data_IF_485692270109
#
_entry.id   IF_485692270109
#
_cell.length_a   1.000
_cell.length_b   1.000
_cell.length_c   1.000
_cell.angle_alpha   90.00
_cell.angle_beta   90.00
_cell.angle_gamma   90.00
#
_symmetry.space_group_name_H-M   'P 1'
#
loop_
_entity.id
_entity.type
_entity.pdbx_description
1 polymer ?
#
# COMPACT_ATOMS: atom_id res chain seq x y z
N UNK A 1 -21.68 4.53 -8.14
CA UNK A 1 -20.13 4.33 -7.60
C UNK A 1 -20.18 4.03 -6.15
N UNK A 2 -19.51 2.37 -5.37
CA UNK A 2 -19.28 2.38 -4.24
C UNK A 2 -18.91 3.45 -3.76
N UNK A 3 -19.36 3.07 -2.43
CA UNK A 3 -18.62 4.11 -0.85
C UNK A 3 -17.55 3.95 -1.12
N UNK A 4 -16.45 3.27 -1.16
CA UNK A 4 -15.03 2.80 -1.55
C UNK A 4 -14.48 3.47 -2.16
N UNK A 5 -15.31 3.63 -3.29
CA UNK A 5 -14.69 5.00 -4.71
C UNK A 5 -14.95 6.30 -4.35
N UNK A 6 -15.69 6.46 -3.60
CA UNK A 6 -16.01 8.09 -2.77
C UNK A 6 -15.08 8.65 -2.15
N UNK A 7 -14.44 7.94 -1.12
CA UNK A 7 -13.64 8.06 -0.45
C UNK A 7 -12.35 7.94 -1.08
N UNK A 8 -11.62 7.61 -1.42
CA UNK A 8 -10.02 7.23 -2.55
C UNK A 8 -10.43 8.48 -3.30
N UNK A 9 -11.46 8.68 -4.41
CA UNK A 9 -11.58 9.59 -4.59
C UNK A 9 -11.60 11.49 -4.08
N UNK A 10 -12.29 11.30 -3.42
CA UNK A 10 -11.92 12.77 -2.20
C UNK A 10 -10.59 12.92 -1.55
N UNK A 11 -9.48 11.68 -1.75
CA UNK A 11 -8.37 11.91 -1.66
C UNK A 11 -7.53 12.01 -2.78
N UNK A 12 -7.81 11.62 -3.92
CA UNK A 12 -7.15 11.97 -4.60
C UNK A 12 -7.25 13.17 -5.67
N UNK A 13 -8.10 13.79 -5.76
CA UNK A 13 -8.64 15.55 -5.84
C UNK A 13 -7.95 16.45 -4.90
N UNK A 14 -7.25 16.23 -4.21
CA UNK A 14 -6.75 16.86 -3.15
C UNK A 14 -5.59 16.79 -4.24
N UNK A 15 -4.82 15.96 -4.59
CA UNK A 15 -3.73 15.85 -5.66
C UNK A 15 -3.15 16.58 -6.74
N UNK A 16 -4.35 16.67 -7.13
CA UNK A 16 -4.50 17.51 -8.35
C UNK A 16 -4.08 19.12 -8.25
N UNK A 17 -4.43 19.43 -6.84
CA UNK A 17 -3.68 20.88 -6.58
C UNK A 17 -1.82 20.91 -6.39
N UNK A 18 -1.81 21.93 -6.57
CA UNK A 18 -0.01 21.52 -6.68
C UNK A 18 0.62 21.90 -4.64
N UNK A 19 0.80 20.39 -4.46
CA UNK A 19 0.99 20.54 -3.40
C UNK A 19 2.10 20.30 -3.20
N UNK A 20 2.81 20.31 -2.03
CA UNK A 20 4.22 19.91 -1.79
C UNK A 20 4.29 18.64 -0.84
N UNK A 21 5.71 18.51 -0.79
CA UNK A 21 5.98 16.80 -0.02
C UNK A 21 4.88 16.69 1.16
N UNK A 22 4.76 17.32 1.88
CA UNK A 22 4.20 17.08 3.39
C UNK A 22 2.57 16.73 2.70
N UNK A 23 2.32 17.56 2.56
CA UNK A 23 0.69 17.80 2.02
C UNK A 23 0.50 16.42 0.88
N UNK A 24 1.29 15.82 0.26
CA UNK A 24 1.20 14.53 -0.79
C UNK A 24 1.50 13.45 0.46
N UNK A 25 2.00 13.45 1.44
CA UNK A 25 2.18 12.46 2.25
C UNK A 25 1.27 12.40 3.68
N UNK A 26 0.45 13.51 3.66
CA UNK A 26 -0.43 13.56 4.41
C UNK A 26 -1.63 13.06 3.38
N UNK A 27 -1.80 12.90 2.17
CA UNK A 27 -2.81 12.52 1.63
C UNK A 27 -2.59 10.93 1.56
N UNK A 28 -1.16 10.59 1.35
CA UNK A 28 -1.07 9.16 1.35
C UNK A 28 -1.40 8.56 3.07
N UNK A 29 -0.94 9.40 3.87
CA UNK A 29 -1.31 8.60 4.88
C UNK A 29 -3.11 8.42 5.49
N UNK A 30 -4.08 9.10 4.76
CA UNK A 30 -5.62 9.19 5.07
C UNK A 30 -6.01 7.91 4.00
N UNK A 31 -4.92 7.62 2.88
CA UNK A 31 -5.70 6.60 2.00
C UNK A 31 -4.86 5.47 2.19
N UNK A 32 -4.35 5.03 2.86
CA UNK A 32 -3.70 3.94 3.68
C UNK A 32 -4.32 3.35 5.04
N UNK A 33 -4.80 4.95 5.76
CA UNK A 33 -5.70 4.33 6.79
C UNK A 33 -6.97 4.16 6.45
N UNK A 34 -7.52 4.55 5.21
CA UNK A 34 -8.73 3.86 5.29
C UNK A 34 -8.66 2.54 4.30
N UNK A 35 -7.52 2.51 3.04
CA UNK A 35 -7.35 1.06 2.65
C UNK A 35 -7.39 -0.25 3.84
N UNK A 36 -6.34 0.10 5.23
CA UNK A 36 -5.66 -1.09 5.89
C UNK A 36 -6.65 -1.29 6.55
N UNK A 37 -7.60 -0.32 7.40
CA UNK A 37 -8.27 0.11 8.24
C UNK A 37 -9.88 0.05 8.32
N UNK A 38 -10.19 0.41 7.47
CA UNK A 38 -11.84 0.26 6.86
C UNK A 38 -12.25 -0.35 5.65
N UNK A 39 -10.91 -1.41 4.56
CA UNK A 39 -11.08 -1.71 3.82
C UNK A 39 -11.01 -3.29 3.88
N UNK A 40 -12.01 -4.43 3.29
CA UNK A 40 -11.49 -5.61 3.08
C UNK A 40 -10.77 -6.32 1.82
N UNK A 41 -10.24 -6.49 1.10
CA UNK A 41 -10.01 -6.95 0.25
C UNK A 41 -10.68 -8.90 -0.33
N UNK A 42 -11.69 -9.07 -0.99
CA UNK A 42 -12.30 -10.06 -1.47
C UNK A 42 -11.11 -10.53 -2.29
N UNK A 43 -11.21 -12.07 -2.41
CA UNK A 43 -11.00 -12.71 -3.38
C UNK A 43 -11.30 -14.22 -3.16
N UNK A 44 -12.60 -13.90 -4.14
CA UNK A 44 -13.50 -15.29 -4.14
C UNK A 44 -13.89 -15.74 -2.52
N UNK A 45 -13.69 -16.80 -1.93
CA UNK A 45 -14.24 -17.18 -0.51
C UNK A 45 -13.75 -16.64 0.49
N UNK A 46 -12.10 -15.93 -0.10
CA UNK A 46 -11.28 -15.78 1.40
C UNK A 46 -11.35 -13.83 1.24
N UNK A 47 -11.17 -13.67 2.48
CA UNK A 47 -11.51 -11.82 2.89
C UNK A 47 -9.98 -12.09 3.33
N UNK A 48 -9.10 -10.76 3.44
CA UNK A 48 -7.88 -10.00 3.70
C UNK A 48 -8.06 -8.90 4.43
N UNK A 49 -7.55 -8.41 5.10
CA UNK A 49 -6.77 -7.00 5.59
C UNK A 49 -5.61 -6.90 4.49
N UNK A 50 -5.69 -5.67 3.91
CA UNK A 50 -4.14 -5.17 3.51
C UNK A 50 -3.17 -4.30 4.49
N UNK A 51 -1.74 -5.24 3.98
CA UNK A 51 -1.11 -4.48 6.11
C UNK A 51 0.16 -4.28 5.24
N UNK A 52 0.49 -3.84 3.48
CA UNK A 52 1.35 -3.44 3.51
C UNK A 52 1.55 -2.91 1.80
N UNK A 53 1.27 -1.71 1.94
CA UNK A 53 1.21 -0.53 0.25
C UNK A 53 2.82 0.16 0.29
N UNK A 54 2.54 0.77 -1.30
CA UNK A 54 3.28 1.62 -1.40
C UNK A 54 2.59 2.18 -2.77
N UNK A 55 2.86 3.87 -2.27
CA UNK A 55 2.66 4.68 -3.12
C UNK A 55 3.68 5.00 -4.23
N UNK A 56 3.22 5.19 -5.39
CA UNK A 56 4.19 5.64 -6.54
C UNK A 56 3.10 6.58 -7.45
N UNK A 57 3.70 7.94 -7.71
CA UNK A 57 3.22 9.23 -7.47
C UNK A 57 3.84 10.10 -8.51
N UNK A 58 3.73 10.70 -9.69
CA UNK A 58 4.44 10.92 -11.10
C UNK A 58 3.14 12.35 -11.39
N UNK A 59 3.73 13.29 -10.86
CA UNK A 59 3.15 15.00 -11.44
C UNK A 59 4.36 15.59 -12.05
N UNK A 60 4.21 16.76 -12.38
CA UNK A 60 5.16 17.65 -13.11
C UNK A 60 5.94 17.86 -12.08
N UNK A 61 5.22 18.68 -10.80
CA UNK A 61 5.83 19.02 -9.80
C UNK A 61 6.58 18.22 -8.67
N UNK A 62 6.38 16.94 -9.32
CA UNK A 62 6.67 15.70 -7.97
C UNK A 62 7.24 14.63 -9.27
N UNK A 63 8.37 14.82 -10.17
CA UNK A 63 8.62 14.09 -11.11
C UNK A 63 9.24 12.50 -10.46
N UNK A 64 8.28 12.01 -9.65
CA UNK A 64 9.01 10.27 -9.38
C UNK A 64 9.27 9.43 -10.34
N UNK A 65 10.97 8.71 -10.49
CA UNK A 65 11.00 8.43 -11.48
C UNK A 65 10.77 7.21 -11.24
N UNK A 66 10.72 6.31 -10.38
CA UNK A 66 10.31 5.31 -9.85
C UNK A 66 8.44 4.74 -10.58
N UNK A 67 7.68 5.86 -10.73
CA UNK A 67 6.48 5.46 -11.75
C UNK A 67 6.70 4.84 -12.64
N UNK A 68 5.86 3.97 -13.10
CA UNK A 68 6.34 3.04 -14.29
C UNK A 68 5.63 4.25 -15.43
N UNK A 69 4.42 5.31 -15.25
CA UNK A 69 3.49 5.82 -16.24
C UNK A 69 3.38 5.47 -17.32
N UNK A 70 2.76 4.29 -16.82
CA UNK A 70 1.82 3.59 -18.08
C UNK A 70 0.37 3.76 -17.99
N UNK A 71 -0.40 3.91 -19.10
CA UNK A 71 -1.90 4.56 -19.21
C UNK A 71 -3.00 3.86 -18.18
N UNK A 72 -2.75 2.61 -18.04
CA UNK A 72 -3.51 2.58 -16.78
C UNK A 72 -3.13 3.11 -15.92
N UNK A 73 -2.60 3.98 -15.31
CA UNK A 73 -1.74 4.48 -13.93
C UNK A 73 -2.14 5.98 -13.98
N UNK A 74 -3.19 6.45 -15.20
CA UNK A 74 -3.87 7.54 -15.83
C UNK A 74 -5.18 7.64 -14.87
N UNK A 75 -5.43 6.60 -14.63
CA UNK A 75 -6.97 5.81 -14.05
C UNK A 75 -7.46 5.68 -12.66
N UNK A 76 -8.10 6.34 -12.50
CA UNK A 76 -8.72 6.18 -10.99
C UNK A 76 -9.23 4.64 -10.37
N UNK A 77 -8.91 3.63 -9.81
CA UNK A 77 -9.57 2.70 -8.65
C UNK A 77 -9.56 1.46 -9.59
N UNK A 78 -8.89 1.33 -10.77
CA UNK A 78 -8.72 0.34 -10.97
C UNK A 78 -7.45 -0.83 -11.28
N UNK A 79 -7.79 -2.15 -11.35
CA UNK A 79 -6.51 -3.30 -10.30
C UNK A 79 -5.38 -2.96 -11.68
N UNK A 80 -4.62 -2.48 -11.66
CA UNK A 80 -3.73 -2.44 -12.82
C UNK A 80 -2.21 -3.71 -12.35
N UNK A 81 -2.14 -4.99 -12.80
CA UNK A 81 -1.15 -6.00 -12.53
C UNK A 81 0.08 -5.70 -13.82
N UNK A 82 0.94 -6.08 -13.12
CA UNK A 82 2.61 -5.41 -13.89
C UNK A 82 3.51 -7.00 -13.25
N UNK A 83 4.63 -6.38 -14.16
CA UNK A 83 5.50 -7.38 -13.24
C UNK A 83 5.74 -7.39 -11.67
N UNK A 84 5.97 -6.26 -11.33
CA UNK A 84 5.99 -6.38 -9.96
C UNK A 84 4.98 -6.52 -8.50
N UNK A 85 3.95 -6.37 -9.47
CA UNK A 85 2.77 -6.67 -8.18
C UNK A 85 1.19 -6.41 -9.20
N UNK A 86 0.66 -5.83 -8.44
CA UNK A 86 -0.91 -5.26 -8.29
C UNK A 86 -1.09 -3.87 -7.69
N UNK A 87 -1.26 -3.37 -8.10
CA UNK A 87 -1.71 -1.81 -8.50
C UNK A 87 -3.17 -1.97 -8.03
N UNK A 88 -3.87 -0.52 -7.19
CA UNK A 88 -4.96 0.01 -7.10
C UNK A 88 -4.24 1.80 -7.64
N UNK A 89 -5.04 1.50 -8.86
CA UNK A 89 -4.56 2.71 -9.61
C UNK A 89 -5.31 4.01 -8.98
N UNK A 90 -4.43 5.17 -8.87
CA UNK A 90 -5.16 6.83 -8.73
C UNK A 90 -4.78 7.34 -9.12
N UNK A 91 -4.19 7.16 -10.63
CA UNK A 91 -4.54 8.63 -11.58
C UNK A 91 -5.53 9.51 -11.79
N UNK A 92 -5.05 10.12 -13.25
CA UNK A 92 -5.99 11.34 -13.49
C UNK A 92 -5.17 11.49 -15.36
N UNK A 93 -6.04 12.62 -15.78
CA UNK A 93 -5.00 13.25 -17.04
C UNK A 93 -4.05 13.93 -16.65
N UNK A 94 -4.04 14.46 -15.61
CA UNK A 94 -2.93 15.44 -15.40
C UNK A 94 -1.55 14.63 -14.45
N UNK A 95 -1.85 13.58 -13.91
CA UNK A 95 -0.55 12.62 -13.01
C UNK A 95 -1.03 10.76 -13.22
N UNK A 96 0.33 10.58 -12.98
CA UNK A 96 0.14 9.16 -12.77
C UNK A 96 0.58 8.85 -11.02
N UNK A 97 -0.76 7.61 -11.07
CA UNK A 97 -0.58 6.97 -10.13
C UNK A 97 -1.16 5.64 -9.43
N UNK A 98 -0.16 4.85 -8.68
CA UNK A 98 -0.44 3.50 -8.26
C UNK A 98 -0.07 2.94 -7.10
N UNK A 99 -0.85 2.47 -6.07
CA UNK A 99 -1.00 1.78 -4.99
C UNK A 99 -0.46 0.62 -5.12
N UNK A 100 0.78 0.36 -4.95
CA UNK A 100 1.27 -1.47 -4.97
C UNK A 100 0.93 -1.96 -3.56
N UNK A 101 -0.08 -2.94 -3.60
CA UNK A 101 0.02 -3.84 -3.15
C UNK A 101 0.67 -4.90 -2.56
N UNK A 102 1.92 -4.94 -1.69
CA UNK A 102 2.98 -5.73 -1.05
C UNK A 102 2.29 -7.07 -0.01
N UNK A 103 1.66 -6.68 0.59
CA UNK A 103 1.07 -7.33 1.48
C UNK A 103 -0.45 -7.79 2.57
N UNK A 104 -0.95 -8.64 2.50
CA UNK A 104 -2.12 -8.94 3.18
C UNK A 104 -2.04 -9.97 4.12
N UNK A 105 -2.92 -9.91 5.20
CA UNK A 105 -3.59 -11.15 6.11
C UNK A 105 -4.92 -11.36 5.59
N UNK A 106 -4.75 -13.00 5.83
CA UNK A 106 -5.67 -13.85 5.67
C UNK A 106 -7.16 -13.55 6.82
N UNK A 107 -8.14 -13.12 6.78
CA UNK A 107 -8.94 -13.10 7.97
C UNK A 107 -9.18 -14.57 8.50
N UNK A 108 -9.02 -15.64 7.91
CA UNK A 108 -10.07 -16.96 8.15
C UNK A 108 -8.98 -17.81 9.26
N UNK A 109 -7.03 -17.10 9.01
CA UNK A 109 -6.06 -17.99 9.89
C UNK A 109 -5.04 -17.14 10.23
N UNK A 110 -5.07 -15.74 10.02
CA UNK A 110 -4.50 -15.03 10.42
C UNK A 110 -2.89 -14.94 9.58
N UNK A 111 -3.10 -15.43 8.48
CA UNK A 111 -1.52 -15.71 7.67
C UNK A 111 -1.27 -14.73 6.88
N UNK A 112 -0.19 -14.23 6.89
CA UNK A 112 0.54 -13.31 6.31
C UNK A 112 0.73 -13.72 4.37
N UNK A 113 0.57 -13.04 4.05
CA UNK A 113 0.96 -13.60 2.82
C UNK A 113 1.90 -11.59 2.06
N UNK A 114 3.07 -11.83 2.12
CA UNK A 114 3.88 -10.76 2.31
C UNK A 114 5.06 -10.78 1.00
N UNK A 115 4.82 -9.59 -0.06
CA UNK A 115 5.90 -10.18 -1.65
C UNK A 115 4.72 -9.21 -2.42
N UNK A 116 5.07 -8.69 -3.12
CA UNK A 116 3.82 -8.11 -4.39
C UNK A 116 3.58 -9.51 -5.29
N UNK A 117 4.47 -9.90 -5.60
CA UNK A 117 4.03 -11.16 -6.76
C UNK A 117 3.18 -12.32 -5.69
N UNK A 118 3.79 -12.95 -4.42
CA UNK A 118 2.92 -13.76 -3.55
C UNK A 118 1.56 -13.44 -3.68
N UNK A 119 1.10 -11.91 -3.27
CA UNK A 119 -0.17 -11.56 -3.08
C UNK A 119 -0.67 -11.90 -4.53
N UNK A 120 -0.33 -11.49 -5.64
CA UNK A 120 -1.07 -11.96 -7.10
C UNK A 120 -1.77 -13.48 -6.73
N UNK A 121 -0.40 -14.01 -6.47
CA UNK A 121 -0.50 -15.95 -6.87
C UNK A 121 -1.56 -16.22 -5.62
N UNK A 122 -1.42 -15.86 -4.53
CA UNK A 122 -2.19 -15.64 -2.90
C UNK A 122 -4.39 -15.26 -3.50
N UNK A 123 -4.25 -14.28 -4.24
CA UNK A 123 -5.31 -13.73 -5.16
C UNK A 123 -6.04 -14.84 -6.40
N UNK A 124 -4.67 -15.08 -6.91
CA UNK A 124 -5.38 -16.19 -8.05
C UNK A 124 -6.18 -17.27 -7.59
N UNK A 125 -5.00 -18.19 -6.51
CA UNK A 125 -5.54 -19.60 -5.98
C UNK A 125 -6.96 -18.93 -5.91
N UNK A 126 -7.38 -17.97 -5.67
CA UNK A 126 -8.81 -18.48 -4.28
C UNK A 126 -9.90 -17.37 -5.27
N UNK A 127 -9.20 -17.13 -6.47
CA UNK A 127 -10.47 -16.82 -7.52
C UNK A 127 -11.10 -17.62 -8.33
N UNK A 128 -10.68 -18.78 -8.72
CA UNK A 128 -11.27 -19.79 -9.31
C UNK A 128 -10.40 -20.19 -10.83
N UNK A 129 -10.48 -21.46 -10.84
CA UNK A 129 -9.60 -21.86 -12.05
C UNK A 129 -10.11 -21.30 -13.20
N UNK A 130 -9.81 -22.44 -14.65
CA UNK A 130 -10.19 -21.63 -15.82
C UNK A 130 -11.74 -22.01 -16.25
N UNK A 131 -12.26 -22.86 -15.28
CA UNK A 131 -13.64 -22.82 -16.02
C UNK A 131 -14.70 -21.91 -15.32
N UNK A 132 -14.25 -21.71 -13.93
CA UNK A 132 -14.74 -20.50 -13.11
C UNK A 132 -15.34 -18.81 -13.92
N UNK A 133 -16.42 -18.86 -14.53
CA UNK A 133 -16.56 -17.50 -15.01
C UNK A 133 -17.04 -16.45 -14.26
N UNK A 134 -17.47 -16.43 -13.06
CA UNK A 134 -18.03 -15.45 -12.00
C UNK A 134 -17.10 -15.40 -10.65
N UNK A 135 -16.53 -14.45 -10.61
CA UNK A 135 -14.89 -14.51 -9.62
C UNK A 135 -15.54 -12.89 -8.56
N UNK A 136 -15.75 -13.47 -7.63
CA UNK A 136 -15.90 -11.66 -6.55
C UNK A 136 -14.58 -11.68 -6.50
N UNK A 137 -13.38 -10.35 -6.98
CA UNK A 137 -12.36 -9.74 -6.52
C UNK A 137 -12.99 -8.38 -6.89
N UNK A 138 -12.28 -7.68 -5.42
CA UNK A 138 -12.61 -6.03 -4.65
C UNK A 138 -12.49 -6.08 -3.61
N UNK A 139 -12.79 -4.61 -3.43
CA UNK A 139 -12.60 -3.87 -2.14
C UNK A 139 -13.90 -3.43 -1.28
N UNK A 140 -14.24 -4.03 -0.37
CA UNK A 140 -15.43 -3.78 0.54
C UNK A 140 -14.74 -3.02 1.67
N UNK A 141 -15.94 -1.92 1.97
CA UNK A 141 -15.85 -0.96 3.24
C UNK A 141 -16.62 -1.94 4.17
N UNK A 142 -15.65 -1.74 5.47
CA UNK A 142 -15.79 -3.08 6.52
C UNK A 142 -15.25 -2.80 7.74
N UNK A 143 -15.82 -1.84 8.67
CA UNK A 143 -14.78 -1.81 9.81
C UNK A 143 -14.14 -2.77 10.51
N UNK A 144 -13.15 -2.81 10.62
CA UNK A 144 -12.31 -3.58 11.67
C UNK A 144 -11.20 -3.22 12.51
N UNK A 145 -10.80 -4.01 13.32
CA UNK A 145 -10.34 -3.73 14.64
C UNK A 145 -8.77 -2.69 13.96
N UNK A 146 -9.00 -1.22 14.59
CA UNK A 146 -7.83 -0.36 14.28
C UNK A 146 -6.17 -0.96 14.75
N UNK A 147 -5.37 -0.87 13.59
CA UNK A 147 -4.36 -1.03 13.46
C UNK A 147 -3.54 -0.06 13.45
N UNK A 148 -2.46 0.03 14.02
CA UNK A 148 -1.26 0.99 13.49
C UNK A 148 -0.60 1.18 12.40
N UNK A 149 -0.01 2.08 11.65
CA UNK A 149 0.28 1.99 10.39
C UNK A 149 1.63 2.92 10.58
N UNK A 150 2.68 1.90 10.21
CA UNK A 150 4.46 3.15 10.25
C UNK A 150 4.21 3.03 8.84
N UNK A 151 5.11 4.40 8.61
CA UNK A 151 5.48 4.73 7.42
C UNK A 151 6.46 4.95 7.56
N UNK A 152 7.18 4.35 6.30
CA UNK A 152 8.40 3.92 5.17
C UNK A 152 8.86 4.60 4.79
N UNK A 153 10.43 4.48 4.05
CA UNK A 153 11.10 4.29 2.75
C UNK A 153 10.36 2.98 2.12
N UNK A 154 10.28 3.18 0.85
CA UNK A 154 10.21 2.17 -0.29
C UNK A 154 10.97 0.98 -0.46
N UNK A 155 10.66 -0.28 -0.58
CA UNK A 155 11.71 -1.38 -0.79
C UNK A 155 11.75 -1.77 -2.28
N UNK A 156 12.87 -1.66 -2.27
CA UNK A 156 13.74 -2.53 -3.73
C UNK A 156 13.76 -1.38 -4.89
N UNK A 157 13.55 -0.29 -4.51
CA UNK A 157 14.41 1.29 -5.28
C UNK A 157 16.02 0.92 -6.03
N UNK A 158 16.33 1.31 -7.28
CA UNK A 158 17.28 1.34 -7.60
C UNK A 158 18.13 2.68 -6.83
N UNK A 159 19.32 2.44 -6.24
CA UNK A 159 19.76 3.91 -5.95
C UNK A 159 20.06 4.30 -7.28
N UNK A 160 20.65 3.87 -8.52
CA UNK A 160 21.12 4.40 -9.67
C UNK A 160 19.69 5.08 -10.64
N UNK A 161 18.47 4.44 -10.68
CA UNK A 161 17.83 5.45 -10.75
C UNK A 161 18.20 6.80 -10.97
N UNK A 162 18.61 7.75 -12.53
CA UNK A 162 18.15 8.72 -12.69
C UNK A 162 17.29 10.13 -12.06
N UNK A 163 17.89 10.82 -11.06
CA UNK A 163 16.38 11.37 -10.41
C UNK A 163 15.85 10.86 -9.23
N UNK A 164 16.12 9.51 -8.76
CA UNK A 164 15.64 9.14 -8.35
C UNK A 164 16.05 9.32 -6.57
N UNK A 165 17.29 9.76 -6.00
CA UNK A 165 17.64 9.93 -5.12
C UNK A 165 17.14 11.36 -3.91
N UNK A 166 16.31 12.05 -4.64
CA UNK A 166 15.14 12.43 -3.25
C UNK A 166 13.96 11.97 -2.98
N UNK A 167 13.90 10.44 -3.57
CA UNK A 167 13.15 9.60 -3.36
C UNK A 167 13.09 8.32 -2.96
N UNK A 168 14.25 8.07 -2.96
CA UNK A 168 14.80 6.78 -1.87
C UNK A 168 14.66 6.98 -0.58
N UNK A 169 14.36 7.73 -0.08
CA UNK A 169 13.97 7.99 1.56
C UNK A 169 12.57 8.87 1.65
N UNK A 170 11.89 9.26 0.72
CA UNK A 170 10.29 9.17 0.89
C UNK A 170 9.85 8.25 1.18
N UNK A 171 9.04 8.88 2.91
CA UNK A 171 8.26 7.93 3.04
C UNK A 171 6.65 7.58 2.72
N UNK A 172 6.87 6.57 1.45
CA UNK A 172 6.17 6.26 0.92
C UNK A 172 5.12 5.06 0.60
N UNK A 173 5.81 4.22 1.66
CA UNK A 173 5.47 3.10 2.07
C UNK A 173 4.32 2.74 3.59
N UNK A 174 3.70 2.09 3.39
CA UNK A 174 2.48 2.16 4.84
C UNK A 174 3.07 0.55 5.41
N UNK A 175 2.82 0.13 6.22
CA UNK A 175 3.04 -1.06 6.95
C UNK A 175 1.81 -1.27 8.40
N UNK A 176 0.83 -1.95 8.16
CA UNK A 176 0.14 -2.23 9.31
C UNK A 176 0.48 -3.68 10.24
N UNK A 177 -0.56 -3.93 11.40
CA UNK A 177 -0.75 -5.20 11.74
C UNK A 177 0.88 -5.64 12.54
N UNK A 178 1.87 -4.75 12.75
CA UNK A 178 3.18 -4.98 13.13
C UNK A 178 3.40 -5.86 14.25
N UNK A 179 4.71 -6.68 14.24
CA UNK A 179 4.51 -8.08 14.33
C UNK A 179 5.29 -8.97 14.54
N UNK A 180 5.90 -9.99 14.94
CA UNK A 180 7.07 -10.92 14.76
C UNK A 180 6.64 -12.32 13.53
N UNK A 181 5.29 -11.92 13.68
CA UNK A 181 5.13 -13.02 12.13
C UNK A 181 4.78 -12.41 11.27
N UNK A 182 4.54 -10.75 11.27
CA UNK A 182 4.48 -10.36 10.18
C UNK A 182 6.25 -10.37 9.29
N UNK A 183 6.22 -10.76 8.15
CA UNK A 183 7.22 -10.93 7.26
C UNK A 183 7.41 -9.94 6.25
N UNK A 184 7.81 -8.96 6.50
CA UNK A 184 7.78 -7.68 5.64
C UNK A 184 9.44 -7.18 6.05
N UNK A 185 9.94 -6.73 4.73
CA UNK A 185 10.88 -6.37 4.73
C UNK A 185 11.47 -5.08 5.40
N UNK A 186 12.72 -4.90 5.59
CA UNK A 186 13.34 -3.60 6.46
C UNK A 186 12.43 -3.46 7.71
N UNK A 187 12.23 -4.89 8.48
CA UNK A 187 11.85 -3.91 10.01
C UNK A 187 12.71 -3.35 10.64
N UNK A 188 14.18 -3.03 10.85
CA UNK A 188 14.46 -2.00 11.70
C UNK A 188 14.70 -0.87 10.91
N UNK A 189 14.56 -0.62 9.75
CA UNK A 189 14.08 0.82 8.98
C UNK A 189 12.64 1.18 9.78
N UNK A 190 11.60 0.13 9.36
CA UNK A 190 10.41 0.94 10.18
C UNK A 190 10.68 1.28 11.28
N UNK A 191 10.94 0.04 11.80
CA UNK A 191 11.51 0.58 13.68
C UNK A 191 11.86 1.38 14.00
N UNK A 192 13.25 2.54 13.21
CA UNK A 192 13.66 3.18 13.49
C UNK A 192 12.52 4.89 13.34
N UNK A 193 12.22 4.26 12.22
CA UNK A 193 11.36 5.55 11.50
C UNK A 193 9.57 5.40 12.48
N UNK A 194 9.45 4.78 13.21
CA UNK A 194 8.39 4.81 14.21
C UNK A 194 8.81 5.46 15.43
N UNK A 195 10.07 5.44 16.02
CA UNK A 195 10.81 5.97 16.92
C UNK A 195 11.13 7.91 16.77
N UNK A 196 10.20 8.25 17.20
CA UNK A 196 9.57 9.84 17.16
C UNK A 196 7.80 9.90 17.20
N UNK A 197 7.43 8.89 16.81
CA UNK A 197 5.94 8.92 16.74
C UNK A 197 5.83 8.20 18.03
N UNK A 198 5.94 7.10 18.31
CA UNK A 198 6.08 5.84 19.58
C UNK A 198 7.75 6.25 20.42
N UNK A 199 7.37 6.16 21.64
CA UNK A 199 8.56 5.52 22.51
C UNK A 199 9.46 4.05 22.08
N UNK A 200 10.45 3.98 22.01
CA UNK A 200 11.32 2.77 22.28
C UNK A 200 10.33 1.83 23.06
N UNK A 201 9.92 1.97 24.06
CA UNK A 201 9.25 0.75 24.73
C UNK A 201 7.94 0.38 24.08
N UNK A 202 7.00 1.27 23.52
CA UNK A 202 6.35 1.03 23.03
C UNK A 202 6.35 0.37 21.17
N UNK A 203 7.45 0.71 20.57
CA UNK A 203 8.11 0.07 19.73
C UNK A 203 8.56 -1.40 19.34
N UNK A 204 9.22 -1.87 20.58
CA UNK A 204 9.59 -3.01 21.06
C UNK A 204 8.49 -4.05 21.40
N UNK A 205 7.46 -3.32 21.89
CA UNK A 205 6.56 -3.80 22.08
C UNK A 205 5.52 -4.34 20.76
N UNK A 206 5.33 -3.41 19.77
CA UNK A 206 5.09 -3.88 18.38
C UNK A 206 5.65 -5.18 18.15
N UNK A 207 7.22 -4.97 17.57
CA UNK A 207 7.91 -5.79 17.13
C UNK A 207 7.49 -6.88 17.95
N UNK A 208 7.50 -7.11 19.20
CA UNK A 208 8.00 -8.62 19.89
C UNK A 208 8.92 -8.59 20.21
N UNK A 209 10.25 -7.74 20.26
CA UNK A 209 11.74 -8.09 20.38
C UNK A 209 12.39 -7.03 20.30
N UNK A 210 13.29 -6.90 21.09
CA UNK A 210 14.30 -5.23 21.75
C UNK A 210 15.09 -4.84 20.24
N UNK A 211 14.36 -4.10 19.25
CA UNK A 211 15.28 -3.58 18.14
C UNK A 211 16.66 -2.35 18.78
N UNK A 212 17.61 -3.55 18.31
CA UNK A 212 18.78 -2.69 18.24
C UNK A 212 18.69 -1.05 17.55
N UNK A 213 18.24 -0.16 17.90
CA UNK A 213 18.47 1.17 17.27
C UNK A 213 20.48 1.78 17.33
#
# INVERSE_FOLDING_TARGET
MGLVFDRLVQEVKKLQNNLNDQQISECFQRIADYLMNYCVLKAGIQNYRIVEIEFYFHHEKHPDPYVHQHENQKTLGRWYVHGAGIDITFGTLDFYGGILIRGIQRKSDKQFISGPLHVIAEIFHFIGGVDVQEVEFGLKEKEMSYETIAQSSRVGLSSNKKGGEGYLKKKYRFVSCIGPKHPFKNKKIVALDLVGEKSVQEVNSLFGYKIMM
#
